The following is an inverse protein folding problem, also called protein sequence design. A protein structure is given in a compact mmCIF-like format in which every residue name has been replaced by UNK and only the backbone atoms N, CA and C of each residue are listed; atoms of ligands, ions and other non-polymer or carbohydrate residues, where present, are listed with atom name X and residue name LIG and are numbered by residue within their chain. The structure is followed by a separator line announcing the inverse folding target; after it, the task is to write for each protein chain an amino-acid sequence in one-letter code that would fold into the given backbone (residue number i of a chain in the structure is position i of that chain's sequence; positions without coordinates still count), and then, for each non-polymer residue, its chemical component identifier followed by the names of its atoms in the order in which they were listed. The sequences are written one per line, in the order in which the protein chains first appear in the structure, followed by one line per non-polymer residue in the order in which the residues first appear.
data_IF_462595533738
#
_entry.id   IF_462595533738
#
_cell.length_a   1.000
_cell.length_b   1.000
_cell.length_c   1.000
_cell.angle_alpha   90.00
_cell.angle_beta   90.00
_cell.angle_gamma   90.00
#
_symmetry.space_group_name_H-M   'P 1'
#
loop_
_entity.id
_entity.type
_entity.pdbx_description
1 polymer ?
#
# COMPACT_ATOMS: atom_id res chain seq x y z
N UNK A 1 1.25 -67.84 24.30
CA UNK A 1 0.07 -68.82 25.15
C UNK A 1 -0.79 -67.49 25.65
N UNK A 2 -1.73 -68.16 24.99
CA UNK A 2 -3.28 -67.44 25.43
C UNK A 2 -3.40 -67.83 26.83
N UNK A 3 -4.37 -67.64 27.66
CA UNK A 3 -5.11 -67.54 28.72
C UNK A 3 -6.05 -68.73 28.42
N UNK A 4 -6.62 -69.31 27.23
CA UNK A 4 -7.49 -70.54 27.20
C UNK A 4 -7.14 -71.69 27.19
N UNK A 5 -5.59 -71.59 26.74
CA UNK A 5 -4.67 -73.19 26.81
C UNK A 5 -4.45 -73.22 28.20
N UNK A 6 -4.27 -72.69 28.80
CA UNK A 6 -4.37 -72.89 30.35
C UNK A 6 -5.89 -73.34 30.99
N UNK A 7 -6.49 -73.26 30.68
CA UNK A 7 -7.58 -73.40 31.34
C UNK A 7 -8.32 -75.25 31.34
N UNK A 8 -8.01 -75.07 29.86
CA UNK A 8 -8.76 -76.59 28.81
C UNK A 8 -7.47 -77.93 29.65
N UNK A 9 -6.22 -77.65 29.93
CA UNK A 9 -5.57 -78.56 30.46
C UNK A 9 -5.67 -78.34 32.21
N UNK A 10 -5.97 -77.46 32.47
CA UNK A 10 -6.80 -77.84 34.49
C UNK A 10 -8.19 -78.63 34.61
N UNK A 11 -8.76 -78.45 33.66
CA UNK A 11 -10.25 -78.90 33.71
C UNK A 11 -10.38 -80.05 33.08
N UNK A 12 -9.53 -81.06 32.46
CA UNK A 12 -9.07 -82.27 31.94
C UNK A 12 -8.63 -83.46 33.14
N UNK A 13 -7.76 -82.58 34.37
CA UNK A 13 -6.91 -83.32 35.12
C UNK A 13 -7.88 -83.56 36.39
N UNK A 14 -8.95 -82.94 36.22
CA UNK A 14 -9.85 -83.23 37.87
C UNK A 14 -10.62 -84.51 37.85
N UNK A 15 -10.70 -85.35 36.31
CA UNK A 15 -12.14 -86.67 36.21
C UNK A 15 -11.57 -87.73 36.30
N UNK A 16 -10.59 -88.06 36.47
CA UNK A 16 -10.21 -89.25 36.55
C UNK A 16 -8.82 -89.74 37.24
N UNK A 17 -9.60 -90.68 38.47
CA UNK A 17 -8.70 -91.43 39.36
C UNK A 17 -7.66 -91.99 38.87
N UNK A 18 -7.59 -92.33 37.80
CA UNK A 18 -6.42 -93.53 37.01
C UNK A 18 -5.11 -92.61 36.85
N UNK A 19 -4.08 -92.90 37.20
CA UNK A 19 -3.00 -92.40 36.88
C UNK A 19 -2.33 -92.74 35.62
N UNK A 20 -2.49 -91.98 34.26
CA UNK A 20 -2.21 -92.24 32.90
C UNK A 20 -0.59 -92.86 32.77
N UNK A 21 -0.75 -94.28 32.58
CA UNK A 21 0.07 -94.77 31.78
C UNK A 21 1.06 -94.20 31.27
N UNK A 22 2.55 -94.25 31.32
CA UNK A 22 3.42 -93.38 30.86
C UNK A 22 4.03 -93.80 29.65
N UNK A 23 2.93 -94.89 28.58
CA UNK A 23 2.89 -94.51 26.95
C UNK A 23 1.30 -93.66 26.69
N UNK A 24 0.39 -93.71 27.48
CA UNK A 24 -1.03 -92.85 27.20
C UNK A 24 -0.45 -91.15 27.79
N UNK A 25 0.59 -90.31 28.43
CA UNK A 25 1.45 -89.34 28.74
C UNK A 25 2.33 -89.11 27.29
N UNK A 26 3.10 -90.04 27.15
CA UNK A 26 3.84 -89.79 25.86
C UNK A 26 2.47 -89.57 24.38
N UNK A 27 1.90 -90.47 24.24
CA UNK A 27 0.78 -90.16 23.33
C UNK A 27 0.07 -88.84 23.49
N UNK A 28 -0.05 -88.70 24.94
CA UNK A 28 -0.51 -86.67 24.82
C UNK A 28 0.58 -85.57 24.71
N UNK A 29 1.22 -86.30 24.69
CA UNK A 29 2.34 -85.31 24.67
C UNK A 29 2.47 -85.09 22.73
N UNK A 30 2.64 -86.52 22.27
CA UNK A 30 2.96 -86.23 20.57
C UNK A 30 1.37 -85.51 20.00
N UNK A 31 0.73 -85.91 21.07
CA UNK A 31 -0.50 -85.17 20.39
C UNK A 31 -0.61 -83.87 20.68
N UNK A 32 -0.45 -83.38 21.47
CA UNK A 32 -0.30 -82.02 21.92
C UNK A 32 0.77 -81.21 21.79
N UNK A 33 1.95 -81.55 20.84
CA UNK A 33 3.13 -81.56 20.12
C UNK A 33 2.27 -81.54 18.66
N UNK A 34 1.69 -82.38 18.29
CA UNK A 34 1.08 -82.41 16.76
C UNK A 34 0.11 -81.21 16.80
N UNK A 35 -0.40 -81.18 17.88
CA UNK A 35 -1.37 -79.90 17.58
C UNK A 35 -1.05 -78.08 17.75
N UNK A 36 0.33 -78.83 18.59
CA UNK A 36 0.81 -77.23 17.87
C UNK A 36 1.84 -77.05 16.83
N UNK A 37 0.92 -76.35 15.74
CA UNK A 37 1.69 -76.54 14.14
C UNK A 37 2.48 -74.56 14.37
N UNK A 38 3.57 -75.06 15.06
CA UNK A 38 4.24 -73.90 15.28
C UNK A 38 5.38 -73.87 14.15
N UNK A 39 5.61 -75.02 13.24
CA UNK A 39 5.83 -74.75 11.95
C UNK A 39 5.25 -73.98 11.22
N UNK A 40 4.30 -74.09 10.42
CA UNK A 40 3.38 -73.50 9.82
C UNK A 40 3.15 -71.60 10.02
N UNK A 41 3.03 -71.58 11.37
CA UNK A 41 2.69 -70.00 11.59
C UNK A 41 4.04 -69.58 11.87
N UNK A 42 5.21 -70.12 12.09
CA UNK A 42 6.22 -69.40 12.25
C UNK A 42 6.58 -69.17 10.85
N UNK A 43 6.58 -69.98 10.00
CA UNK A 43 6.78 -69.97 8.62
C UNK A 43 6.39 -68.76 7.71
N UNK A 44 4.90 -68.74 7.63
CA UNK A 44 3.81 -67.61 7.85
C UNK A 44 4.24 -66.38 7.92
N UNK A 45 4.66 -66.31 9.09
CA UNK A 45 5.26 -64.95 10.21
C UNK A 45 6.39 -64.81 9.76
N UNK A 46 7.59 -65.79 9.40
CA UNK A 46 8.97 -65.44 8.65
C UNK A 46 8.95 -64.66 6.94
N UNK A 47 7.79 -65.12 6.46
CA UNK A 47 7.61 -64.86 5.09
C UNK A 47 6.86 -63.35 4.71
N UNK A 48 6.01 -63.22 5.79
CA UNK A 48 5.42 -62.51 6.02
C UNK A 48 6.28 -60.91 5.73
N UNK A 49 7.49 -61.28 6.94
CA UNK A 49 8.48 -60.34 7.09
C UNK A 49 9.28 -60.22 6.35
N UNK A 50 10.10 -61.52 5.41
CA UNK A 50 10.31 -61.23 4.10
C UNK A 50 9.68 -60.87 3.60
N UNK A 51 8.06 -60.71 2.95
CA UNK A 51 8.10 -60.05 2.05
C UNK A 51 8.07 -58.33 2.44
N UNK A 52 7.58 -57.98 3.45
CA UNK A 52 7.30 -56.81 3.80
C UNK A 52 8.89 -56.13 3.55
N UNK A 53 9.88 -56.94 3.84
CA UNK A 53 11.14 -56.28 3.81
C UNK A 53 11.35 -55.94 2.55
N UNK A 54 11.03 -57.14 1.24
CA UNK A 54 11.94 -56.82 -0.25
C UNK A 54 10.76 -55.47 -0.66
N UNK A 55 9.64 -55.41 -0.03
CA UNK A 55 9.02 -54.40 -0.30
C UNK A 55 9.29 -53.13 -0.04
N UNK A 56 9.45 -52.88 1.25
CA UNK A 56 10.13 -51.78 1.88
C UNK A 56 11.65 -51.58 0.61
N UNK A 57 12.71 -52.61 0.74
CA UNK A 57 14.09 -52.43 -0.12
C UNK A 57 13.67 -52.60 -1.51
N UNK A 58 12.57 -52.90 -2.50
CA UNK A 58 12.10 -52.32 -3.58
C UNK A 58 11.63 -50.76 -3.64
N UNK A 59 11.15 -50.13 -2.43
CA UNK A 59 10.47 -48.67 -2.56
C UNK A 59 11.80 -48.10 -2.42
N UNK A 60 12.81 -48.49 -1.77
CA UNK A 60 14.14 -47.66 -1.26
C UNK A 60 14.61 -47.47 -2.63
N UNK A 61 15.13 -48.61 -3.12
CA UNK A 61 15.88 -48.58 -4.28
C UNK A 61 15.36 -47.53 -5.39
N UNK A 62 13.78 -47.76 -5.66
CA UNK A 62 12.91 -46.96 -6.37
C UNK A 62 12.74 -45.64 -6.41
N UNK A 63 12.82 -45.61 -5.00
CA UNK A 63 13.43 -44.12 -4.42
C UNK A 63 14.87 -43.03 -4.85
N UNK A 64 16.00 -43.98 -4.79
CA UNK A 64 16.88 -43.53 -5.14
C UNK A 64 17.40 -42.38 -6.00
N UNK A 65 16.47 -43.06 -7.63
CA UNK A 65 16.66 -41.70 -8.83
C UNK A 65 15.89 -40.80 -8.19
N UNK A 66 15.03 -40.38 -7.81
CA UNK A 66 14.00 -39.14 -6.85
C UNK A 66 14.92 -38.26 -6.15
N UNK A 67 15.68 -39.47 -5.14
CA UNK A 67 16.80 -38.73 -4.27
C UNK A 67 17.52 -38.05 -4.45
N UNK A 68 18.39 -38.72 -5.73
CA UNK A 68 19.40 -38.08 -6.72
C UNK A 68 19.43 -36.80 -7.42
N UNK A 69 18.08 -37.04 -7.89
CA UNK A 69 16.95 -35.75 -8.82
C UNK A 69 16.98 -34.59 -7.44
N UNK A 70 16.58 -34.63 -6.61
CA UNK A 70 16.48 -34.21 -4.93
C UNK A 70 17.37 -33.12 -4.62
N UNK A 71 18.46 -34.30 -4.98
CA UNK A 71 20.21 -33.37 -4.17
C UNK A 71 20.80 -32.92 -5.44
N UNK A 72 20.42 -33.28 -6.36
CA UNK A 72 20.63 -32.16 -8.05
C UNK A 72 20.43 -30.80 -8.00
N UNK A 73 19.07 -30.93 -7.94
CA UNK A 73 17.91 -29.35 -7.48
C UNK A 73 18.40 -28.67 -6.62
N UNK A 74 18.53 -29.75 -5.64
CA UNK A 74 19.24 -28.73 -3.84
C UNK A 74 20.48 -27.82 -4.21
N UNK A 75 21.39 -28.47 -4.84
CA UNK A 75 22.82 -28.10 -5.22
C UNK A 75 22.10 -26.73 -6.04
N UNK A 76 21.91 -27.05 -7.17
CA UNK A 76 21.55 -26.23 -8.91
C UNK A 76 20.86 -25.21 -7.80
N UNK A 77 19.60 -25.23 -7.09
CA UNK A 77 18.79 -23.96 -6.29
C UNK A 77 20.10 -23.72 -5.19
N UNK A 78 20.49 -23.86 -4.82
CA UNK A 78 21.27 -23.05 -3.71
C UNK A 78 22.35 -22.41 -4.75
N UNK A 79 22.88 -22.85 -5.42
CA UNK A 79 24.45 -22.28 -6.23
C UNK A 79 23.50 -20.87 -6.79
N UNK A 80 21.94 -21.08 -7.20
CA UNK A 80 21.31 -20.16 -8.29
C UNK A 80 21.21 -19.05 -7.36
N UNK A 81 20.60 -19.08 -5.67
CA UNK A 81 20.11 -18.82 -5.15
C UNK A 81 21.05 -17.68 -4.57
N UNK A 82 22.51 -18.60 -4.13
CA UNK A 82 23.79 -17.61 -3.90
C UNK A 82 23.88 -16.81 -5.33
N UNK A 83 23.83 -17.20 -6.45
CA UNK A 83 24.61 -16.00 -7.37
C UNK A 83 23.54 -15.20 -7.30
N UNK A 84 22.08 -15.13 -7.20
CA UNK A 84 21.27 -14.29 -7.56
C UNK A 84 21.70 -13.16 -6.37
N UNK A 85 22.10 -13.61 -4.61
CA UNK A 85 21.93 -12.78 -3.59
C UNK A 85 23.71 -12.24 -3.88
N UNK A 86 24.62 -13.12 -4.32
CA UNK A 86 25.85 -11.89 -5.08
C UNK A 86 25.38 -11.18 -6.20
N UNK A 87 24.95 -11.12 -7.32
CA UNK A 87 24.30 -9.75 -7.82
C UNK A 87 23.98 -8.74 -7.27
N UNK A 88 22.54 -9.32 -6.70
CA UNK A 88 21.77 -7.72 -5.86
C UNK A 88 22.63 -7.02 -4.99
N UNK A 89 23.94 -8.13 -4.20
CA UNK A 89 24.65 -7.17 -3.12
C UNK A 89 25.37 -6.44 -3.97
N UNK A 90 25.95 -7.02 -5.06
CA UNK A 90 26.94 -6.12 -6.02
C UNK A 90 26.48 -4.93 -6.65
N UNK A 91 25.27 -5.04 -6.85
CA UNK A 91 24.56 -3.57 -7.72
C UNK A 91 23.70 -2.55 -6.65
N UNK A 92 23.56 -3.43 -5.33
CA UNK A 92 23.30 -2.35 -3.91
C UNK A 92 24.46 -1.62 -3.67
N UNK A 93 25.28 -2.11 -3.81
CA UNK A 93 26.84 -1.81 -3.52
C UNK A 93 27.14 -1.07 -4.22
N UNK A 94 27.05 -1.07 -5.53
CA UNK A 94 27.60 0.30 -6.20
C UNK A 94 26.21 1.22 -6.87
N UNK A 95 25.35 1.41 -6.06
CA UNK A 95 24.95 2.52 -6.27
C UNK A 95 24.93 3.07 -4.94
N UNK A 96 25.35 2.80 -3.28
CA UNK A 96 25.68 3.32 -2.73
C UNK A 96 24.83 3.44 -1.85
N UNK A 97 23.82 2.30 -2.14
CA UNK A 97 22.68 2.02 -0.95
C UNK A 97 23.09 1.86 0.60
N UNK A 98 22.24 2.30 1.69
CA UNK A 98 22.69 2.62 2.81
C UNK A 98 23.15 1.00 2.99
N UNK A 99 23.96 0.32 4.13
CA UNK A 99 23.92 -1.06 4.40
C UNK A 99 22.97 -1.58 5.06
N UNK A 100 22.16 -1.01 5.82
CA UNK A 100 20.91 -1.42 6.89
C UNK A 100 19.85 -2.02 5.46
N UNK A 101 19.76 -0.92 5.27
CA UNK A 101 18.73 -1.06 3.85
C UNK A 101 18.56 -2.36 2.82
N UNK A 102 20.50 -2.45 2.65
CA UNK A 102 21.16 -3.42 1.55
C UNK A 102 20.64 -4.63 2.44
N UNK A 103 21.15 -5.21 3.68
CA UNK A 103 20.89 -5.76 4.29
C UNK A 103 19.48 -6.58 4.21
N UNK A 104 19.16 -5.48 4.31
CA UNK A 104 17.23 -5.99 4.73
C UNK A 104 16.54 -6.60 3.81
N UNK A 105 17.02 -6.27 2.50
CA UNK A 105 16.57 -6.34 0.91
C UNK A 105 17.14 -7.75 0.48
N UNK A 106 18.29 -7.75 0.72
CA UNK A 106 19.13 -9.00 0.39
C UNK A 106 18.49 -10.12 1.83
N UNK A 107 18.39 -9.74 2.59
CA UNK A 107 17.60 -11.17 3.63
C UNK A 107 16.26 -11.77 2.81
N UNK A 108 14.94 -10.33 2.91
CA UNK A 108 13.92 -10.41 2.09
C UNK A 108 14.30 -11.59 0.91
N UNK A 109 14.96 -11.22 0.23
CA UNK A 109 15.28 -11.85 -1.14
C UNK A 109 15.64 -13.42 -0.94
N UNK A 110 16.92 -13.44 -0.13
CA UNK A 110 16.82 -14.76 0.22
C UNK A 110 16.03 -15.76 1.19
N UNK A 111 14.83 -14.97 1.77
CA UNK A 111 13.89 -16.01 2.42
C UNK A 111 12.70 -16.19 1.34
N UNK A 112 12.44 -15.43 0.35
CA UNK A 112 11.79 -16.06 -0.57
C UNK A 112 11.77 -17.08 -1.19
N UNK A 113 13.41 -16.34 -1.99
CA UNK A 113 14.35 -17.81 -2.58
C UNK A 113 14.16 -19.26 -1.98
N UNK A 114 14.71 -19.08 -0.75
CA UNK A 114 14.56 -19.96 -0.02
C UNK A 114 13.22 -21.05 0.01
N UNK A 115 12.60 -20.07 0.64
CA UNK A 115 11.07 -20.39 0.35
C UNK A 115 10.60 -21.26 -0.70
N UNK A 116 11.21 -20.83 -1.91
CA UNK A 116 10.67 -21.69 -3.35
C UNK A 116 11.24 -22.42 -3.65
N UNK A 117 12.36 -22.43 -3.29
CA UNK A 117 13.57 -23.84 -3.12
C UNK A 117 12.94 -25.19 -2.05
N UNK A 118 12.66 -24.85 -1.31
CA UNK A 118 12.06 -25.64 -0.43
C UNK A 118 10.70 -26.51 -0.72
N UNK A 119 9.32 -25.16 -1.28
CA UNK A 119 8.52 -25.95 -1.84
C UNK A 119 9.26 -27.35 -3.10
N UNK A 120 9.54 -26.71 -3.86
CA UNK A 120 9.89 -27.50 -5.55
C UNK A 120 11.07 -28.59 -4.55
N UNK A 121 12.02 -28.86 -3.79
CA UNK A 121 12.06 -29.75 -3.00
C UNK A 121 11.23 -30.98 -2.40
N UNK A 122 10.07 -30.33 -1.65
CA UNK A 122 9.04 -31.23 -0.79
C UNK A 122 8.28 -31.58 -2.20
N UNK A 123 8.00 -30.83 -3.29
CA UNK A 123 7.53 -31.52 -4.33
C UNK A 123 7.78 -32.75 -5.09
N UNK A 124 9.03 -32.39 -5.33
CA UNK A 124 9.93 -33.44 -5.65
C UNK A 124 9.53 -35.23 -5.32
N UNK A 125 9.85 -34.65 -4.18
CA UNK A 125 10.10 -35.70 -2.92
C UNK A 125 8.88 -36.59 -3.07
N UNK A 126 7.60 -36.24 -3.87
CA UNK A 126 6.46 -36.53 -3.85
C UNK A 126 5.15 -36.55 -2.80
N UNK A 127 6.00 -35.10 -1.83
CA UNK A 127 4.48 -34.75 -1.10
C UNK A 127 3.62 -33.63 -1.85
N UNK A 128 2.32 -33.76 -0.76
CA UNK A 128 1.34 -32.80 -1.39
C UNK A 128 1.74 -31.56 -1.06
N UNK A 129 1.88 -30.36 -2.15
CA UNK A 129 2.29 -29.05 -1.67
C UNK A 129 0.85 -28.27 -1.49
N UNK A 130 -0.38 -28.31 -1.91
CA UNK A 130 -1.27 -28.34 -2.31
C UNK A 130 -1.81 -26.96 -0.85
N UNK A 131 -1.62 -27.69 0.17
CA UNK A 131 -1.99 -27.27 1.74
C UNK A 131 -1.49 -25.97 1.72
N UNK A 132 0.24 -26.39 1.60
CA UNK A 132 1.00 -25.39 1.60
C UNK A 132 1.01 -23.70 1.59
N UNK A 133 1.05 -24.17 -0.31
CA UNK A 133 0.77 -23.21 -1.34
C UNK A 133 -0.70 -22.23 -0.92
N UNK A 134 -1.54 -22.97 0.02
CA UNK A 134 -2.90 -22.30 0.19
C UNK A 134 -2.46 -21.41 1.34
N UNK A 135 -1.89 -22.09 2.14
CA UNK A 135 -1.66 -21.13 3.80
C UNK A 135 -0.45 -20.23 3.17
N UNK A 136 0.79 -20.28 2.04
CA UNK A 136 1.27 -19.31 1.85
C UNK A 136 0.75 -18.33 1.10
N UNK A 137 -0.74 -18.74 -0.04
CA UNK A 137 -1.30 -17.48 -0.56
C UNK A 137 -2.11 -16.77 0.52
N UNK A 138 -2.29 -17.31 1.39
CA UNK A 138 -3.37 -16.59 2.95
C UNK A 138 -2.30 -15.73 3.69
N UNK A 139 -0.63 -15.47 3.57
CA UNK A 139 0.12 -14.82 4.46
C UNK A 139 0.53 -14.24 3.04
N UNK A 140 0.41 -14.07 1.98
CA UNK A 140 0.88 -13.28 0.39
C UNK A 140 -0.06 -12.08 0.54
N UNK A 141 -1.49 -12.20 0.68
CA UNK A 141 -2.30 -11.62 0.62
C UNK A 141 -2.61 -11.15 2.03
N UNK A 142 -2.18 -11.37 3.11
CA UNK A 142 -1.69 -10.58 4.59
C UNK A 142 -1.04 -9.57 4.10
N UNK A 143 0.13 -9.72 3.69
CA UNK A 143 1.51 -8.98 3.71
C UNK A 143 1.06 -7.95 2.35
N UNK A 144 0.45 -8.14 1.13
CA UNK A 144 -0.14 -7.14 0.21
C UNK A 144 -1.09 -6.63 0.61
N UNK A 145 -2.12 -6.71 1.47
CA UNK A 145 -3.06 -5.98 2.72
C UNK A 145 -2.17 -4.79 3.24
N UNK A 146 -1.04 -5.57 3.63
CA UNK A 146 -0.02 -4.38 5.12
C UNK A 146 0.07 -3.37 4.08
N UNK A 147 0.90 -4.11 2.57
CA UNK A 147 1.41 -2.96 2.12
C UNK A 147 0.71 -2.17 1.46
N UNK A 148 -0.44 -2.29 0.83
CA UNK A 148 -1.52 -1.66 0.15
C UNK A 148 -1.20 -0.29 0.30
N UNK A 149 -0.73 0.68 1.16
CA UNK A 149 -0.48 1.97 1.31
C UNK A 149 0.37 2.31 0.90
N UNK A 150 1.45 2.06 0.84
CA UNK A 150 3.33 1.96 0.23
C UNK A 150 2.97 1.21 -1.01
N UNK A 151 2.67 0.60 -1.69
CA UNK A 151 2.36 0.23 -3.24
C UNK A 151 1.37 1.32 -3.76
N UNK A 152 0.50 1.37 -2.71
CA UNK A 152 -0.50 2.89 -3.81
C UNK A 152 0.35 4.22 -3.93
N UNK A 153 1.27 4.33 -2.81
CA UNK A 153 2.39 5.67 -2.96
C UNK A 153 3.72 5.51 -3.99
N UNK A 154 3.60 4.46 -4.20
CA UNK A 154 4.69 3.56 -5.18
C UNK A 154 3.74 4.44 -6.58
N UNK A 155 2.79 3.58 -7.14
CA UNK A 155 2.41 3.78 -8.15
C UNK A 155 2.02 5.08 -8.23
N UNK A 156 1.50 6.13 -7.13
CA UNK A 156 1.23 7.31 -7.64
C UNK A 156 2.56 8.54 -7.71
N UNK A 157 3.48 7.82 -7.81
CA UNK A 157 5.03 8.38 -7.74
C UNK A 157 5.34 8.36 -8.98
N UNK A 158 5.28 7.07 -9.40
CA UNK A 158 5.24 6.68 -10.78
C UNK A 158 4.67 7.00 -12.13
N UNK A 159 2.99 7.49 -11.50
CA UNK A 159 2.19 8.10 -12.25
C UNK A 159 2.54 9.48 -12.75
N UNK A 160 2.56 10.41 -11.45
CA UNK A 160 3.16 11.79 -11.50
C UNK A 160 4.18 12.15 -12.61
N UNK A 161 5.68 11.22 -12.30
CA UNK A 161 6.81 11.06 -13.23
C UNK A 161 6.34 11.01 -14.59
N UNK A 162 5.49 10.07 -14.96
CA UNK A 162 5.20 9.50 -16.08
C UNK A 162 4.43 10.19 -16.96
N UNK A 163 3.43 11.08 -16.47
CA UNK A 163 2.03 12.22 -16.76
C UNK A 163 2.27 13.16 -16.48
N UNK A 164 3.30 13.91 -15.34
CA UNK A 164 3.68 15.12 -15.21
C UNK A 164 2.58 16.37 -14.87
N UNK A 165 1.99 15.68 -14.35
CA UNK A 165 0.55 16.83 -13.80
C UNK A 165 1.49 18.27 -13.28
N UNK A 166 2.67 18.13 -12.68
CA UNK A 166 3.30 19.24 -12.10
C UNK A 166 4.87 18.72 -12.13
N UNK A 167 5.90 19.82 -12.65
CA UNK A 167 6.72 19.23 -12.13
C UNK A 167 8.10 19.78 -11.10
N UNK A 168 8.98 19.66 -11.04
CA UNK A 168 9.83 19.96 -9.91
C UNK A 168 10.14 21.46 -9.97
N UNK A 169 9.42 22.54 -9.37
CA UNK A 169 9.59 24.46 -9.11
C UNK A 169 8.15 24.54 -9.24
N UNK A 170 7.45 23.73 -9.64
CA UNK A 170 5.95 24.25 -9.54
C UNK A 170 5.25 24.63 -8.61
N UNK A 171 4.75 25.47 -8.36
CA UNK A 171 3.76 25.96 -7.55
C UNK A 171 2.25 25.54 -7.73
N UNK A 172 2.21 24.37 -6.84
CA UNK A 172 0.47 23.74 -6.73
C UNK A 172 -0.19 23.64 -5.67
N UNK A 173 -1.43 23.69 -5.62
CA UNK A 173 -2.59 23.46 -4.46
C UNK A 173 -3.07 21.83 -4.19
N UNK A 174 -3.30 21.20 -3.60
CA UNK A 174 -4.55 19.82 -3.43
C UNK A 174 -5.25 20.37 -2.85
N UNK A 175 -6.56 19.61 -3.05
CA UNK A 175 -7.74 19.27 -2.87
C UNK A 175 -7.52 19.01 -1.27
N UNK A 176 -6.55 18.63 -0.63
CA UNK A 176 -6.44 18.43 1.21
C UNK A 176 -5.96 20.32 1.40
N UNK A 177 -6.28 20.92 0.71
CA UNK A 177 -5.87 22.11 1.19
C UNK A 177 -4.03 22.39 0.88
N UNK A 178 -3.47 21.34 1.09
CA UNK A 178 -1.77 21.31 0.92
C UNK A 178 -1.65 22.12 -0.33
N UNK A 179 -0.68 23.31 0.18
CA UNK A 179 0.03 23.78 -1.29
C UNK A 179 1.38 24.32 -1.07
N UNK A 180 2.10 24.26 -2.25
CA UNK A 180 3.75 24.86 -2.28
C UNK A 180 4.07 24.61 -3.65
N UNK A 181 5.41 24.98 -3.28
CA UNK A 181 6.53 24.94 -4.38
C UNK A 181 6.79 23.23 -4.32
N UNK A 182 6.82 22.68 -5.49
CA UNK A 182 7.39 21.29 -5.42
C UNK A 182 8.86 21.09 -5.49
N UNK A 183 9.64 20.54 -4.94
CA UNK A 183 10.42 20.84 -4.35
C UNK A 183 11.99 18.97 -4.60
N UNK A 184 10.85 17.96 -4.66
CA UNK A 184 11.42 16.95 -4.93
C UNK A 184 10.18 15.85 -5.38
N UNK A 185 10.39 15.16 -6.08
CA UNK A 185 9.57 13.99 -6.35
C UNK A 185 10.06 12.60 -5.96
N UNK A 186 10.07 12.07 -5.04
CA UNK A 186 10.56 11.34 -4.86
C UNK A 186 9.96 9.72 -4.71
N UNK A 187 9.90 8.47 -4.58
CA UNK A 187 9.77 7.15 -4.97
C UNK A 187 8.28 7.10 -4.24
N UNK A 188 7.74 7.82 -3.08
CA UNK A 188 6.82 7.59 -2.07
C UNK A 188 5.89 8.55 -2.03
N UNK A 189 7.26 9.77 -1.51
CA UNK A 189 6.68 11.35 -1.35
C UNK A 189 7.12 12.55 -2.23
N UNK A 190 6.03 13.77 -2.44
CA UNK A 190 6.31 14.70 -3.18
C UNK A 190 7.13 15.13 -1.91
N UNK A 191 8.12 16.18 -2.10
CA UNK A 191 7.98 17.47 -0.89
C UNK A 191 8.01 18.35 -1.74
N UNK A 192 7.19 19.50 -0.84
CA UNK A 192 6.96 20.92 -1.27
C UNK A 192 7.33 21.49 -0.35
N UNK A 193 7.83 23.19 -0.42
CA UNK A 193 7.62 24.11 0.64
C UNK A 193 6.69 25.10 0.64
N UNK A 194 6.07 25.41 1.67
CA UNK A 194 4.87 26.51 1.01
C UNK A 194 5.27 27.76 1.07
N UNK A 195 4.45 28.81 0.92
CA UNK A 195 5.20 30.36 0.93
C UNK A 195 5.64 30.70 2.36
N UNK A 196 5.43 30.30 3.17
CA UNK A 196 6.03 30.11 4.27
C UNK A 196 7.18 29.71 4.97
N UNK A 197 7.95 29.09 4.04
CA UNK A 197 9.02 28.00 3.93
C UNK A 197 9.13 26.78 5.07
N UNK A 198 7.69 26.02 5.02
CA UNK A 198 7.21 25.32 5.38
C UNK A 198 7.82 23.81 4.90
N UNK A 199 8.43 22.57 4.67
CA UNK A 199 8.52 21.32 4.45
C UNK A 199 7.65 20.59 4.47
N UNK A 200 6.73 19.99 3.44
CA UNK A 200 5.43 19.04 3.32
C UNK A 200 5.79 18.20 2.55
N UNK A 201 5.48 17.02 3.10
CA UNK A 201 5.51 16.17 2.71
C UNK A 201 4.30 15.56 2.71
N UNK A 202 3.95 15.26 1.19
CA UNK A 202 2.93 14.88 0.46
C UNK A 202 2.95 13.22 0.05
N UNK A 203 2.31 12.61 0.27
CA UNK A 203 2.20 10.95 -0.23
C UNK A 203 1.84 10.78 -1.44
N UNK A 204 2.32 10.12 -2.71
CA UNK A 204 2.33 10.18 -3.67
C UNK A 204 0.94 9.60 -4.43
N UNK A 205 0.63 8.75 -3.70
CA UNK A 205 -0.45 8.07 -3.93
C UNK A 205 -2.11 8.67 -3.98
N UNK A 206 -2.08 9.30 -2.37
CA UNK A 206 -3.51 10.25 -2.34
C UNK A 206 -2.95 11.63 -3.43
N UNK A 207 -1.77 12.10 -3.75
CA UNK A 207 -1.55 13.37 -4.37
C UNK A 207 -2.08 12.97 -5.71
N UNK A 208 -1.66 11.89 -6.57
CA UNK A 208 -1.23 11.35 -8.32
C UNK A 208 -3.24 11.33 -7.92
N UNK A 209 -4.18 11.22 -7.68
CA UNK A 209 -5.43 10.58 -7.19
C UNK A 209 -6.34 11.85 -6.53
N UNK A 210 -5.73 13.35 -6.70
CA UNK A 210 -6.01 14.12 -6.05
C UNK A 210 -6.35 15.12 -7.17
N UNK A 211 -7.58 16.41 -7.18
CA UNK A 211 -7.34 17.28 -7.91
C UNK A 211 -6.16 18.37 -7.70
N UNK A 212 -5.38 18.51 -8.29
CA UNK A 212 -4.20 19.20 -8.86
C UNK A 212 -4.63 20.40 -9.55
N UNK A 213 -4.57 21.64 -8.48
CA UNK A 213 -4.49 23.00 -9.28
C UNK A 213 -2.77 23.73 -8.72
N UNK A 214 -2.42 23.39 -10.59
CA UNK A 214 -1.09 23.86 -10.97
C UNK A 214 -0.57 25.33 -11.38
N UNK A 215 -0.51 26.42 -10.63
CA UNK A 215 -0.58 27.90 -10.72
C UNK A 215 0.80 28.06 -11.57
N UNK A 216 2.15 27.25 -11.91
CA UNK A 216 3.06 27.03 -12.39
C UNK A 216 2.92 27.15 -14.19
N UNK A 217 1.94 26.22 -14.75
CA UNK A 217 1.88 25.88 -16.20
C UNK A 217 1.09 26.70 -16.79
N UNK A 218 0.50 27.63 -16.51
CA UNK A 218 -0.44 29.23 -16.67
C UNK A 218 0.57 30.03 -17.29
N UNK A 219 0.38 30.97 -18.13
CA UNK A 219 0.91 31.66 -19.01
C UNK A 219 0.24 33.08 -17.94
N UNK A 220 -1.15 33.21 -18.02
CA UNK A 220 -1.90 34.52 -17.28
C UNK A 220 -2.53 34.16 -16.13
N UNK A 221 -3.06 34.66 -15.53
CA UNK A 221 -4.19 34.72 -14.19
C UNK A 221 -4.64 35.65 -14.01
N UNK A 222 -6.07 35.05 -13.28
CA UNK A 222 -6.97 36.61 -13.09
C UNK A 222 -7.22 36.60 -12.24
N UNK A 223 -6.89 38.09 -11.58
CA UNK A 223 -7.33 38.05 -10.42
C UNK A 223 -8.90 38.91 -10.32
N UNK A 224 -9.47 38.74 -8.64
CA UNK A 224 -10.59 39.14 -8.66
C UNK A 224 -10.97 40.09 -7.24
N UNK A 225 -11.12 41.16 -7.20
CA UNK A 225 -11.58 41.51 -5.87
C UNK A 225 -13.25 42.45 -6.01
N UNK A 226 -13.93 42.50 -4.92
CA UNK A 226 -14.65 43.45 -4.63
C UNK A 226 -14.29 44.58 -3.86
N UNK A 227 -15.11 45.71 -4.72
CA UNK A 227 -14.98 47.41 -3.57
C UNK A 227 -16.31 47.48 -3.91
N UNK A 228 -17.21 47.75 -2.46
CA UNK A 228 -18.39 48.70 -2.12
C UNK A 228 -18.26 50.26 -1.95
N UNK A 229 -19.15 50.91 -2.70
CA UNK A 229 -19.36 51.95 -2.99
C UNK A 229 -20.33 52.36 -2.18
N UNK A 230 -20.73 53.79 -2.01
CA UNK A 230 -21.98 54.35 -1.21
C UNK A 230 -23.21 54.15 -2.33
N UNK A 231 -24.54 53.72 -1.25
CA UNK A 231 -25.34 54.06 -2.26
C UNK A 231 -25.80 55.32 -2.86
N UNK A 232 -25.62 56.51 -2.24
CA UNK A 232 -25.62 57.82 -3.32
C UNK A 232 -24.66 58.29 -4.61
N UNK A 233 -23.56 56.40 -4.41
CA UNK A 233 -22.36 57.76 -5.29
C UNK A 233 -22.76 57.02 -6.68
N UNK A 234 -22.14 57.89 -7.67
CA UNK A 234 -22.24 57.55 -9.46
C UNK A 234 -21.98 56.19 -9.83
N UNK A 235 -21.93 55.18 -9.56
CA UNK A 235 -21.53 54.01 -10.38
C UNK A 235 -21.15 53.87 -11.31
N UNK A 236 -21.16 54.83 -12.29
CA UNK A 236 -20.71 55.03 -13.86
C UNK A 236 -19.55 55.73 -13.27
N UNK A 237 -19.33 56.80 -12.75
CA UNK A 237 -18.05 57.94 -12.70
C UNK A 237 -17.43 56.31 -11.68
N UNK A 238 -17.55 55.77 -10.58
CA UNK A 238 -16.14 54.79 -10.43
C UNK A 238 -16.33 53.36 -11.18
N UNK A 239 -17.08 53.16 -11.82
CA UNK A 239 -16.23 52.05 -12.82
C UNK A 239 -15.60 53.29 -13.85
N UNK A 240 -15.67 54.16 -14.36
CA UNK A 240 -14.59 54.63 -15.37
C UNK A 240 -13.42 55.13 -14.87
N UNK A 241 -13.43 55.59 -12.95
CA UNK A 241 -12.44 55.94 -12.55
C UNK A 241 -11.33 54.36 -12.36
N UNK A 242 -11.87 53.48 -12.05
CA UNK A 242 -11.27 51.85 -11.78
C UNK A 242 -10.64 51.40 -13.22
N UNK A 243 -11.76 51.89 -14.14
CA UNK A 243 -11.38 51.41 -15.61
C UNK A 243 -9.51 52.42 -15.86
N UNK A 244 -9.34 53.26 -15.68
CA UNK A 244 -8.65 54.27 -16.23
C UNK A 244 -7.35 53.71 -15.49
N UNK A 245 -7.59 53.24 -14.16
CA UNK A 245 -6.38 52.11 -13.28
C UNK A 245 -6.08 51.23 -13.87
N UNK A 246 -6.85 50.24 -14.27
CA UNK A 246 -6.44 49.03 -14.85
C UNK A 246 -6.06 49.69 -16.29
N UNK A 247 -6.28 50.12 -16.98
CA UNK A 247 -5.79 51.02 -18.65
C UNK A 247 -4.29 51.47 -18.29
N UNK A 248 -3.73 52.15 -17.01
CA UNK A 248 -2.47 52.88 -17.11
C UNK A 248 -1.76 51.68 -16.38
N UNK A 249 -2.18 50.55 -16.09
CA UNK A 249 -1.21 49.95 -15.35
C UNK A 249 -0.62 48.66 -16.31
N UNK A 250 0.46 49.07 -16.79
CA UNK A 250 1.27 47.99 -17.99
C UNK A 250 1.14 46.39 -17.92
N UNK A 251 1.60 45.98 -15.73
CA UNK A 251 0.96 44.48 -16.04
C UNK A 251 -0.69 44.18 -16.24
N UNK A 252 -1.73 45.17 -16.29
CA UNK A 252 -2.61 44.37 -16.41
C UNK A 252 -2.76 44.12 -17.75
N UNK A 253 -2.96 42.99 -18.34
CA UNK A 253 -3.68 42.45 -19.63
C UNK A 253 -4.70 43.15 -20.13
N UNK A 254 -4.29 43.55 -20.97
CA UNK A 254 -5.97 44.30 -22.15
C UNK A 254 -6.75 43.02 -23.06
N UNK A 255 -5.99 41.59 -22.56
CA UNK A 255 -7.03 40.44 -23.55
C UNK A 255 -6.59 39.76 -22.63
N UNK A 256 -7.50 38.94 -22.11
CA UNK A 256 -9.17 39.54 -22.05
C UNK A 256 -9.31 40.94 -21.71
N UNK A 257 -10.41 41.28 -22.11
CA UNK A 257 -10.63 42.86 -21.62
C UNK A 257 -10.74 42.73 -19.80
N UNK A 258 -10.44 43.82 -19.08
CA UNK A 258 -10.32 43.65 -17.79
C UNK A 258 -12.27 44.10 -17.45
N UNK A 259 -12.68 43.74 -16.46
CA UNK A 259 -14.38 43.44 -16.65
C UNK A 259 -14.58 44.20 -15.20
N UNK A 260 -15.85 45.32 -15.00
CA UNK A 260 -16.25 46.08 -13.29
C UNK A 260 -17.42 46.07 -13.84
N UNK A 261 -18.48 45.15 -13.08
CA UNK A 261 -19.40 45.26 -12.90
C UNK A 261 -20.18 45.48 -11.49
N UNK A 262 -21.63 45.79 -11.53
CA UNK A 262 -22.31 45.63 -10.17
C UNK A 262 -22.59 43.97 -9.78
N UNK A 263 -21.93 43.12 -8.25
CA UNK A 263 -22.10 42.65 -8.30
C UNK A 263 -23.45 41.75 -7.53
N UNK A 264 -23.47 42.93 -6.75
CA UNK A 264 -24.34 42.71 -5.38
C UNK A 264 -25.03 44.38 -5.15
N UNK A 265 -26.23 44.41 -4.31
CA UNK A 265 -26.61 45.69 -3.39
C UNK A 265 -26.54 45.07 -1.93
N UNK A 266 -25.19 45.54 -1.20
CA UNK A 266 -25.20 44.68 -0.10
C UNK A 266 -26.03 46.10 0.77
N UNK A 267 -25.81 45.59 2.28
CA UNK A 267 -26.75 45.91 3.17
C UNK A 267 -26.16 47.75 3.68
N UNK A 268 -24.91 47.77 3.11
CA UNK A 268 -24.31 49.20 3.32
C UNK A 268 -23.78 49.87 1.96
N UNK A 269 -23.62 49.10 0.95
CA UNK A 269 -22.88 49.45 -0.80
C UNK A 269 -23.41 48.53 -1.68
N UNK A 270 -23.18 49.33 -2.71
CA UNK A 270 -23.52 49.09 -4.05
C UNK A 270 -22.13 48.08 -3.79
N UNK A 271 -21.83 47.11 -4.54
CA UNK A 271 -20.19 45.77 -4.61
C UNK A 271 -20.41 46.00 -6.17
N UNK A 272 -19.08 46.40 -6.58
CA UNK A 272 -18.62 46.31 -7.97
C UNK A 272 -17.31 44.88 -7.61
N UNK A 273 -17.77 44.14 -8.41
CA UNK A 273 -16.24 43.08 -8.58
C UNK A 273 -15.75 44.11 -9.81
N UNK A 274 -14.30 43.78 -9.51
CA UNK A 274 -13.42 43.82 -10.64
C UNK A 274 -12.90 42.81 -11.37
N UNK A 275 -12.35 42.62 -12.21
CA UNK A 275 -11.94 41.36 -13.16
C UNK A 275 -10.87 42.06 -13.68
N UNK A 276 -9.68 41.13 -14.08
CA UNK A 276 -8.61 41.99 -14.77
C UNK A 276 -7.76 40.20 -14.63
N UNK A 277 -6.69 40.48 -15.50
CA UNK A 277 -5.47 39.52 -16.24
C UNK A 277 -4.44 40.02 -15.96
N UNK A 278 -3.25 39.11 -15.25
CA UNK A 278 -1.64 39.51 -15.02
C UNK A 278 -1.05 38.57 -16.00
N UNK A 279 0.18 38.73 -16.43
CA UNK A 279 1.09 37.58 -16.19
C UNK A 279 1.15 36.86 -15.05
N UNK A 280 1.95 35.82 -14.80
CA UNK A 280 2.10 34.72 -13.36
C UNK A 280 2.96 35.55 -12.74
N UNK A 281 4.01 35.98 -13.30
CA UNK A 281 5.23 36.55 -12.66
C UNK A 281 4.77 38.23 -12.19
N UNK A 282 3.87 38.99 -12.94
CA UNK A 282 2.98 40.06 -12.23
C UNK A 282 1.88 39.68 -11.30
N UNK A 283 1.45 38.58 -11.29
CA UNK A 283 -0.11 38.86 -10.75
C UNK A 283 0.06 39.52 -9.12
N UNK A 284 0.92 38.90 -8.34
CA UNK A 284 0.69 39.31 -6.91
C UNK A 284 1.04 40.87 -6.81
N UNK A 285 2.18 41.25 -7.15
CA UNK A 285 2.78 42.66 -7.14
C UNK A 285 1.54 43.79 -7.84
N UNK A 286 0.51 43.15 -8.83
CA UNK A 286 -0.54 43.84 -9.85
C UNK A 286 -1.54 43.64 -9.10
N UNK A 287 -2.01 42.41 -8.35
CA UNK A 287 -3.34 42.51 -7.40
C UNK A 287 -3.11 43.14 -6.30
N UNK A 288 -1.94 43.41 -5.51
CA UNK A 288 -2.06 43.57 -4.51
C UNK A 288 -1.37 45.72 -4.40
N UNK A 289 -0.67 45.69 -5.34
CA UNK A 289 -0.85 46.89 -5.78
C UNK A 289 -2.19 48.26 -6.30
N UNK A 290 -2.84 47.24 -7.40
CA UNK A 290 -4.18 47.95 -7.75
C UNK A 290 -5.26 48.27 -6.34
N UNK A 291 -5.13 47.65 -5.16
CA UNK A 291 -6.05 47.84 -4.72
C UNK A 291 -5.88 48.89 -3.79
N UNK A 292 -4.75 49.40 -3.61
CA UNK A 292 -4.22 50.93 -3.09
C UNK A 292 -4.92 51.55 -3.96
N UNK A 293 -4.14 51.60 -5.38
CA UNK A 293 -4.35 52.51 -6.11
C UNK A 293 -5.67 53.25 -6.41
N UNK A 294 -6.45 52.12 -7.16
CA UNK A 294 -8.04 52.18 -6.95
C UNK A 294 -8.70 52.65 -5.87
N UNK A 295 -8.53 52.16 -4.13
CA UNK A 295 -9.15 53.20 -3.48
C UNK A 295 -8.68 54.72 -3.16
N UNK A 296 -7.32 55.20 -3.61
CA UNK A 296 -6.64 56.85 -3.52
C UNK A 296 -7.40 57.48 -4.51
N UNK A 297 -7.49 56.34 -6.06
CA UNK A 297 -8.50 57.00 -6.92
C UNK A 297 -9.86 57.54 -6.97
N UNK A 298 -10.37 56.69 -6.06
CA UNK A 298 -11.92 56.42 -5.75
C UNK A 298 -11.93 58.12 -4.30
N UNK A 299 -11.27 57.82 -3.77
CA UNK A 299 -11.05 59.05 -3.09
C UNK A 299 -11.04 60.08 -3.79
N UNK A 300 -10.11 60.19 -4.53
CA UNK A 300 -9.83 61.62 -5.18
C UNK A 300 -11.44 62.02 -6.16
N UNK A 301 -11.61 61.22 -6.52
CA UNK A 301 -12.98 61.04 -7.54
C UNK A 301 -14.36 61.59 -6.40
N UNK A 302 -14.29 61.83 -5.20
CA UNK A 302 -15.20 61.87 -4.34
C UNK A 302 -16.19 60.72 -4.28
N UNK A 303 -15.57 59.71 -4.20
CA UNK A 303 -16.45 58.21 -4.42
C UNK A 303 -16.62 58.07 -3.28
N UNK A 304 -17.82 57.36 -2.07
CA UNK A 304 -17.24 57.16 -1.04
C UNK A 304 -17.21 55.12 -0.50
N UNK A 305 -15.97 54.49 0.18
CA UNK A 305 -16.00 53.75 0.78
C UNK A 305 -16.91 53.23 2.08
N UNK A 306 -18.18 52.69 2.08
CA UNK A 306 -19.03 53.41 3.28
C UNK A 306 -18.75 52.47 4.62
N UNK A 307 -18.61 53.02 5.34
CA UNK A 307 -18.72 52.33 6.64
C UNK A 307 -20.15 51.49 6.78
N UNK A 308 -20.27 50.94 7.74
CA UNK A 308 -21.68 49.79 8.16
C UNK A 308 -22.69 51.36 8.30
N UNK A 309 -23.80 51.11 7.61
CA UNK A 309 -25.01 52.08 8.10
C UNK A 309 -25.75 51.23 8.77
N UNK A 310 -26.45 52.37 9.64
CA UNK A 310 -27.57 51.93 10.74
C UNK A 310 -28.73 53.59 10.98
N UNK A 311 -29.55 52.92 10.54
CA UNK A 311 -30.61 53.72 10.85
C UNK A 311 -31.45 53.85 11.98
N UNK A 312 -32.00 54.96 12.92
CA UNK A 312 -32.06 54.85 14.45
C UNK A 312 -33.10 55.79 14.12
N UNK A 313 -34.59 55.35 14.38
CA UNK A 313 -35.30 55.88 14.74
C UNK A 313 -35.25 56.52 16.41
N UNK A 314 -35.36 57.79 16.71
CA UNK A 314 -35.38 57.90 17.97
C UNK A 314 -36.65 58.79 17.79
N UNK A 315 -37.47 58.53 18.73
CA UNK A 315 -38.79 58.49 19.40
C UNK A 315 -38.73 58.95 20.55
N UNK A 316 -39.03 60.24 21.27
CA UNK A 316 -39.18 61.35 21.74
C UNK A 316 -40.73 61.20 22.63
N UNK A 317 -40.75 60.62 23.94
CA UNK A 317 -42.06 60.71 24.87
C UNK A 317 -41.99 62.02 24.93
N UNK A 318 -43.04 62.76 24.22
CA UNK A 318 -43.61 64.07 24.52
C UNK A 318 -44.29 63.82 25.74
N UNK A 319 -43.90 64.01 27.00
CA UNK A 319 -44.43 64.40 28.16
C UNK A 319 -45.85 64.51 28.48
N UNK A 320 -46.64 63.41 29.05
CA UNK A 320 -48.26 63.35 29.11
C UNK A 320 -48.59 64.98 30.25
#
# INVERSE_FOLDING_TARGET
MSKDSLNIVKDSIVQNDTIPTLSEKKEMLIESVKSVNVKEDVVEQVSKISDTFQILILKFINSIPKLIGVVILLIIGLFVVRTIIRIVKSRLKKREVDESLSGFLVNIIRFVLSVVLILMVVQNLGFETTAILGALSGVVLAVGLALQGSLSNFAGGVLILLFRPFDVGDYIENTSGTDGTVDKIDLLYTTLTTSNGIKVFSPNGPLANSVIKNYSKITNRRFEYNIGIGYEDNIKTARTVIFNILNDDKRVLQTPVPEVFVNELADSSVNLTIRAWATKEDYWATRNGLQEDIKNALDKAGISIPYPQREMHIISEKDK
#
